data_IF_080139141942
#
_entry.id   IF_080139141942
#
_cell.length_a   1.000
_cell.length_b   1.000
_cell.length_c   1.000
_cell.angle_alpha   90.00
_cell.angle_beta   90.00
_cell.angle_gamma   90.00
#
_symmetry.space_group_name_H-M   'P 1'
#
loop_
_entity.id
_entity.type
_entity.pdbx_description
1 polymer ?
#
# COMPACT_ATOMS: atom_id res chain seq x y z
N UNK A 1 5.92 24.77 7.97
CA UNK A 1 4.64 26.20 8.04
C UNK A 1 3.22 24.63 8.30
N UNK A 2 2.94 24.41 9.49
CA UNK A 2 1.58 23.80 9.12
C UNK A 2 0.29 24.85 8.41
N UNK A 3 -0.14 23.84 7.47
CA UNK A 3 -1.40 25.03 6.82
C UNK A 3 -2.22 25.39 7.85
N UNK A 4 -3.07 26.49 7.57
CA UNK A 4 -3.62 27.20 8.82
C UNK A 4 -4.71 26.67 8.93
N UNK A 5 -5.61 26.34 9.73
CA UNK A 5 -7.22 26.38 10.24
C UNK A 5 -7.95 26.09 9.08
N UNK A 6 -8.01 26.30 8.00
CA UNK A 6 -9.07 25.77 7.17
C UNK A 6 -9.25 24.50 7.04
N UNK A 7 -8.14 23.84 6.73
CA UNK A 7 -7.54 22.96 5.88
C UNK A 7 -7.97 21.50 7.09
N UNK A 8 -8.46 21.61 8.71
CA UNK A 8 -8.42 20.76 9.68
C UNK A 8 -9.77 20.20 9.25
N UNK A 9 -10.61 21.25 10.02
CA UNK A 9 -11.93 21.31 9.68
C UNK A 9 -12.48 20.64 8.24
N UNK A 10 -12.04 20.86 7.10
CA UNK A 10 -12.49 19.72 5.68
C UNK A 10 -11.85 18.93 6.14
N UNK A 11 -11.23 18.06 6.24
CA UNK A 11 -10.51 16.67 6.62
C UNK A 11 -11.78 15.94 7.79
N UNK A 12 -11.76 16.53 8.80
CA UNK A 12 -12.17 15.96 9.87
C UNK A 12 -13.97 15.95 10.09
N UNK A 13 -14.35 17.24 8.74
CA UNK A 13 -15.64 17.57 8.95
C UNK A 13 -16.36 17.97 9.92
N UNK A 14 -15.69 18.44 11.24
CA UNK A 14 -15.96 18.72 12.46
C UNK A 14 -14.72 19.39 13.10
N UNK A 15 -14.35 19.55 14.19
CA UNK A 15 -14.16 20.28 15.24
C UNK A 15 -12.82 18.96 15.87
N UNK A 16 -12.76 17.54 15.56
CA UNK A 16 -12.37 16.60 15.82
C UNK A 16 -12.80 15.26 15.51
N UNK A 17 -11.47 14.35 15.35
CA UNK A 17 -12.06 13.11 14.99
C UNK A 17 -13.33 12.58 15.46
N UNK A 18 -14.08 12.13 14.26
CA UNK A 18 -15.43 11.86 14.88
C UNK A 18 -16.21 11.10 13.59
N UNK A 19 -17.49 10.66 13.90
CA UNK A 19 -18.38 10.09 12.59
C UNK A 19 -18.13 9.96 11.48
N UNK A 20 -17.79 11.56 11.39
CA UNK A 20 -18.24 12.34 9.90
C UNK A 20 -16.54 11.70 9.29
N UNK A 21 -15.57 11.59 10.26
CA UNK A 21 -13.74 11.42 9.70
C UNK A 21 -14.12 9.91 8.97
N UNK A 22 -14.51 9.45 10.06
CA UNK A 22 -14.70 7.68 10.17
C UNK A 22 -15.10 7.08 8.41
N UNK A 23 -16.67 7.81 8.21
CA UNK A 23 -17.27 7.53 7.82
C UNK A 23 -16.77 8.30 5.96
N UNK A 24 -16.01 9.15 5.58
CA UNK A 24 -15.31 9.58 5.09
C UNK A 24 -13.99 8.98 4.68
N UNK A 25 -13.03 8.56 5.62
CA UNK A 25 -12.04 7.58 5.53
C UNK A 25 -12.57 6.01 4.63
N UNK A 26 -13.43 5.71 5.23
CA UNK A 26 -14.04 4.60 4.45
C UNK A 26 -14.22 4.69 3.03
N UNK A 27 -14.90 5.88 2.87
CA UNK A 27 -15.33 6.39 1.44
C UNK A 27 -13.75 6.35 0.64
N UNK A 28 -12.69 7.05 1.29
CA UNK A 28 -11.92 7.41 0.18
C UNK A 28 -11.26 6.33 0.10
N UNK A 29 -10.77 5.25 1.56
CA UNK A 29 -10.11 3.78 1.49
C UNK A 29 -10.34 2.94 0.25
N UNK A 30 -12.02 3.06 -0.14
CA UNK A 30 -12.26 2.27 -1.04
C UNK A 30 -12.00 3.00 -2.37
N UNK A 31 -11.75 4.39 -2.49
CA UNK A 31 -11.80 4.58 -3.86
C UNK A 31 -10.08 4.80 -4.38
N UNK A 32 -9.25 5.01 -3.60
CA UNK A 32 -7.85 5.40 -3.75
C UNK A 32 -7.21 3.74 -4.31
N UNK A 33 -7.65 2.88 -4.14
CA UNK A 33 -6.89 1.52 -4.45
C UNK A 33 -7.70 1.11 -6.01
N UNK A 34 -8.84 2.30 -6.79
CA UNK A 34 -8.68 2.24 -8.45
C UNK A 34 -8.40 3.07 -8.56
N UNK A 35 -7.89 4.32 -8.06
CA UNK A 35 -6.57 5.20 -8.41
C UNK A 35 -5.98 5.02 -8.84
N UNK A 36 -4.99 3.87 -7.30
CA UNK A 36 -4.13 3.79 -7.73
C UNK A 36 -3.56 2.46 -9.29
N UNK A 37 -5.27 1.78 -9.09
CA UNK A 37 -4.64 0.83 -10.11
C UNK A 37 -4.42 1.29 -11.59
N UNK A 38 -5.35 2.64 -11.77
CA UNK A 38 -5.19 3.21 -12.96
C UNK A 38 -3.60 4.22 -13.13
N UNK A 39 -3.27 4.53 -12.06
CA UNK A 39 -1.70 5.15 -11.76
C UNK A 39 -0.41 4.06 -11.88
N UNK A 40 -0.93 2.58 -11.74
CA UNK A 40 -0.39 1.37 -12.20
C UNK A 40 -0.28 0.84 -13.62
N UNK A 41 -1.40 1.17 -14.20
CA UNK A 41 -1.59 1.03 -15.77
C UNK A 41 -0.78 2.29 -16.53
N UNK A 42 -0.92 3.12 -15.82
CA UNK A 42 0.36 4.47 -16.23
C UNK A 42 1.22 4.27 -16.39
N UNK A 43 1.71 3.76 -15.04
CA UNK A 43 3.69 3.85 -15.17
C UNK A 43 3.65 1.96 -15.72
N UNK A 44 2.99 1.55 -16.17
CA UNK A 44 3.41 0.54 -16.88
C UNK A 44 3.53 1.04 -18.54
N UNK A 45 2.24 1.61 -18.91
CA UNK A 45 2.71 2.35 -20.27
C UNK A 45 3.63 2.87 -20.65
N UNK A 46 4.14 4.09 -19.19
CA UNK A 46 5.67 4.56 -18.96
C UNK A 46 6.95 3.60 -18.98
N UNK A 47 6.34 2.55 -18.43
CA UNK A 47 7.51 1.49 -18.80
C UNK A 47 7.45 1.10 -20.15
N UNK A 48 6.65 0.37 -20.69
CA UNK A 48 6.70 -0.06 -22.32
C UNK A 48 7.08 0.53 -23.32
N UNK A 49 7.48 2.00 -23.28
CA UNK A 49 7.67 3.11 -24.23
C UNK A 49 9.29 3.06 -24.29
N UNK A 50 10.05 2.90 -23.10
CA UNK A 50 11.35 2.38 -23.41
C UNK A 50 12.06 1.16 -22.98
N UNK A 51 11.13 0.64 -22.01
CA UNK A 51 11.76 -1.01 -21.76
C UNK A 51 12.05 -1.39 -20.21
N UNK A 52 12.40 -2.32 -19.82
CA UNK A 52 13.12 -2.44 -18.57
C UNK A 52 14.59 -2.09 -18.75
N UNK A 53 15.27 -1.72 -17.58
CA UNK A 53 17.14 -1.51 -17.54
C UNK A 53 17.76 -2.89 -16.91
N UNK A 54 18.51 -3.09 -17.14
CA UNK A 54 19.67 -4.46 -17.21
C UNK A 54 20.50 -3.95 -15.79
N UNK A 55 20.63 -5.16 -14.88
CA UNK A 55 21.59 -4.75 -13.89
C UNK A 55 23.00 -4.57 -14.26
N UNK A 56 23.33 -4.08 -15.66
CA UNK A 56 24.44 -3.73 -15.65
C UNK A 56 24.94 -2.40 -16.47
N UNK A 57 23.26 -1.81 -16.00
CA UNK A 57 22.98 -0.39 -16.63
C UNK A 57 23.36 -0.22 -18.37
N UNK A 58 23.60 -0.91 -19.00
CA UNK A 58 24.01 -0.91 -20.53
C UNK A 58 22.78 -1.06 -21.45
N UNK A 59 22.83 -0.65 -22.39
CA UNK A 59 21.24 -1.14 -23.50
C UNK A 59 21.06 -2.27 -23.29
N UNK A 60 20.16 -3.04 -23.21
CA UNK A 60 19.44 -4.42 -23.51
C UNK A 60 19.31 -4.65 -24.89
N UNK A 61 19.01 -4.00 -25.65
CA UNK A 61 18.38 -3.83 -26.99
C UNK A 61 19.16 -5.09 -27.59
N UNK A 62 20.68 -5.39 -27.42
CA UNK A 62 21.33 -6.44 -27.88
C UNK A 62 20.78 -8.27 -27.56
N UNK A 63 20.51 -7.71 -27.14
CA UNK A 63 20.24 -9.50 -25.95
C UNK A 63 18.55 -9.19 -25.21
N UNK A 64 17.58 -9.27 -26.47
CA UNK A 64 16.12 -9.04 -25.95
C UNK A 64 15.64 -10.91 -25.83
N UNK A 65 15.07 -11.63 -24.60
CA UNK A 65 14.28 -12.36 -24.91
C UNK A 65 12.67 -12.03 -24.09
N UNK A 66 11.84 -13.32 -25.26
CA UNK A 66 10.67 -12.61 -24.69
C UNK A 66 9.99 -13.20 -23.42
N UNK A 67 8.91 -12.65 -23.01
CA UNK A 67 8.61 -12.85 -21.66
C UNK A 67 7.86 -13.53 -21.27
N UNK A 68 6.71 -14.30 -22.23
CA UNK A 68 6.43 -15.81 -22.45
C UNK A 68 7.59 -16.44 -23.25
N UNK A 69 8.08 -17.48 -22.39
CA UNK A 69 8.06 -18.18 -21.53
C UNK A 69 9.18 -17.56 -20.42
N UNK A 70 9.64 -17.16 -20.26
CA UNK A 70 10.76 -17.00 -19.60
C UNK A 70 10.78 -16.23 -18.07
N UNK A 71 9.98 -15.16 -18.07
CA UNK A 71 9.70 -14.08 -17.35
C UNK A 71 8.52 -14.60 -16.58
N UNK A 72 7.43 -15.36 -17.09
CA UNK A 72 6.41 -15.87 -16.62
C UNK A 72 6.57 -16.99 -15.58
N UNK A 73 7.55 -18.12 -15.89
CA UNK A 73 7.74 -18.86 -14.81
C UNK A 73 8.95 -18.50 -14.00
N UNK A 74 9.32 -17.37 -14.00
CA UNK A 74 10.51 -16.39 -13.21
C UNK A 74 9.36 -16.39 -12.25
N UNK A 75 8.56 -15.29 -12.29
CA UNK A 75 7.59 -14.48 -11.88
C UNK A 75 6.87 -15.78 -10.84
N UNK A 76 6.04 -16.67 -11.10
CA UNK A 76 5.71 -17.55 -10.67
C UNK A 76 5.96 -18.40 -9.80
N UNK A 77 7.66 -18.61 -9.71
CA UNK A 77 8.58 -18.70 -8.32
C UNK A 77 8.29 -17.91 -7.26
N UNK A 78 8.43 -16.68 -7.66
CA UNK A 78 8.24 -15.30 -6.83
C UNK A 78 7.23 -15.39 -6.06
N UNK A 79 6.10 -15.49 -6.77
CA UNK A 79 4.72 -15.67 -6.48
C UNK A 79 4.39 -16.54 -5.19
N UNK A 80 5.13 -17.74 -5.65
CA UNK A 80 4.54 -18.96 -4.54
C UNK A 80 5.29 -18.69 -3.36
N UNK A 81 6.57 -18.20 -3.54
CA UNK A 81 7.19 -18.05 -2.20
C UNK A 81 6.63 -16.72 -1.46
N UNK A 82 6.39 -15.75 -2.06
CA UNK A 82 5.68 -14.79 -1.51
C UNK A 82 4.31 -15.25 -0.55
N UNK A 83 3.48 -15.84 -1.21
CA UNK A 83 2.28 -17.00 -0.71
C UNK A 83 2.62 -17.72 0.23
N UNK A 84 3.82 -18.42 0.28
CA UNK A 84 3.98 -19.14 1.45
C UNK A 84 4.64 -18.17 2.61
N UNK A 85 5.04 -17.53 2.27
CA UNK A 85 5.46 -16.65 3.81
C UNK A 85 4.36 -15.31 4.35
N UNK A 86 3.84 -15.14 3.38
CA UNK A 86 2.03 -14.90 3.66
C UNK A 86 1.43 -15.34 4.25
N UNK A 87 1.40 -16.53 3.87
CA UNK A 87 0.75 -17.81 4.60
C UNK A 87 0.88 -18.09 6.30
N UNK A 88 2.32 -18.01 6.09
CA UNK A 88 3.06 -17.95 7.96
C UNK A 88 2.34 -16.89 8.75
N UNK A 89 2.69 -15.23 8.28
CA UNK A 89 1.98 -14.63 9.19
C UNK A 89 0.09 -14.67 9.28
N UNK A 90 -0.49 -15.07 8.39
CA UNK A 90 -2.26 -15.30 8.54
C UNK A 90 -2.30 -16.35 9.11
N UNK A 91 -1.58 -17.64 9.02
CA UNK A 91 -2.33 -18.72 10.10
C UNK A 91 -1.25 -19.11 11.12
N UNK A 92 -0.09 -18.79 11.37
CA UNK A 92 0.72 -19.00 12.81
C UNK A 92 1.61 -17.93 13.31
N UNK A 93 0.94 -16.62 12.99
CA UNK A 93 1.21 -15.62 13.80
C UNK A 93 0.65 -14.32 13.25
N UNK A 94 -0.88 -13.92 13.15
CA UNK A 94 -1.43 -12.99 12.72
C UNK A 94 -1.58 -11.60 12.78
N UNK A 95 -0.84 -11.75 14.56
CA UNK A 95 -0.78 -10.47 15.01
C UNK A 95 0.66 -9.82 15.25
N UNK A 96 1.20 -10.53 14.90
CA UNK A 96 3.34 -9.91 15.33
C UNK A 96 2.80 -8.67 14.25
N UNK A 97 2.75 -8.67 13.08
CA UNK A 97 2.87 -7.16 12.72
C UNK A 97 2.05 -6.21 13.31
N UNK A 98 0.95 -6.29 13.87
CA UNK A 98 -0.16 -5.27 14.71
C UNK A 98 0.60 -5.05 16.05
N UNK A 99 -0.56 -3.70 16.54
CA UNK A 99 -0.19 -3.32 17.57
C UNK A 99 -1.53 -4.27 18.24
N UNK A 100 -1.37 -4.35 19.47
CA UNK A 100 -2.19 -4.76 20.58
C UNK A 100 -3.27 -4.34 21.32
N UNK A 101 -3.07 -2.77 20.72
CA UNK A 101 -4.03 -1.50 21.14
C UNK A 101 -4.99 -1.22 20.64
N UNK A 102 -4.74 -1.60 19.20
CA UNK A 102 -6.11 -1.83 18.21
C UNK A 102 -7.27 -2.25 18.64
N UNK A 103 -6.96 -4.10 19.50
CA UNK A 103 -8.10 -4.56 20.15
C UNK A 103 -9.12 -3.69 21.15
N UNK A 104 -8.47 -2.81 21.63
CA UNK A 104 -9.29 -1.67 22.32
C UNK A 104 -10.32 -0.90 21.83
N UNK A 105 -11.48 -0.56 21.98
CA UNK A 105 -12.31 0.27 20.96
C UNK A 105 -11.74 1.93 21.56
N UNK A 106 -11.64 2.47 20.26
CA UNK A 106 -10.97 3.70 20.05
C UNK A 106 -11.81 5.10 21.69
N UNK A 107 -11.34 5.45 22.67
CA UNK A 107 -11.33 6.42 23.61
C UNK A 107 -10.87 7.79 23.45
N UNK A 108 -11.86 8.47 23.00
CA UNK A 108 -11.08 10.51 22.60
C UNK A 108 -10.77 11.23 23.86
N UNK A 109 -11.07 10.29 25.04
CA UNK A 109 -10.73 11.23 26.61
C UNK A 109 -9.12 10.59 26.77
N UNK A 110 -8.60 9.37 26.11
CA UNK A 110 -7.74 8.56 26.60
C UNK A 110 -6.91 8.51 25.82
N UNK A 111 -5.69 8.45 25.38
CA UNK A 111 -4.13 8.34 24.73
C UNK A 111 -3.51 7.23 25.27
N UNK A 112 -3.22 5.68 24.22
CA UNK A 112 -2.53 4.67 25.10
C UNK A 112 -1.44 5.64 25.20
N UNK A 113 -0.68 5.25 26.27
CA UNK A 113 1.05 5.12 26.67
C UNK A 113 2.03 4.82 25.72
N UNK A 114 1.71 3.49 24.84
CA UNK A 114 1.82 3.08 23.45
C UNK A 114 1.86 3.09 22.66
N UNK A 115 1.23 4.63 22.36
CA UNK A 115 0.60 4.93 20.83
C UNK A 115 2.22 5.04 19.81
N UNK A 116 1.67 4.27 18.88
CA UNK A 116 2.80 4.44 17.41
C UNK A 116 1.97 3.72 16.59
N UNK A 117 2.56 4.36 15.11
CA UNK A 117 2.07 3.68 13.58
C UNK A 117 2.17 2.10 13.51
N UNK A 118 1.75 2.04 12.78
CA UNK A 118 2.39 0.67 11.90
C UNK A 118 3.55 0.83 11.35
#
# INVERSE_FOLDING_TARGET
MATAFMGYCLVYGGFSVSNPTIQRFFALHYLLPFILAAAVVLHLIALHTNGSTSPIGTTANIDRISMHPYFIFKDLITVFVFLLIFSLFVFFSPNTLGHPDNYIPGNPMVTPASIVPE
#
